data_IF_299197879648
#
_entry.id   IF_299197879648
#
_cell.length_a   1.000
_cell.length_b   1.000
_cell.length_c   1.000
_cell.angle_alpha   90.00
_cell.angle_beta   90.00
_cell.angle_gamma   90.00
#
_symmetry.space_group_name_H-M   'P 1'
#
loop_
_entity.id
_entity.type
_entity.pdbx_description
1 polymer ?
#
# COMPACT_ATOMS: atom_id res chain seq x y z
N UNK A 1 -9.40 1.54 -7.05
CA UNK A 1 -9.26 1.09 -8.74
C UNK A 1 -8.86 -0.06 -8.88
N UNK A 2 -9.70 -1.12 -10.07
CA UNK A 2 -9.29 -1.83 -11.03
C UNK A 2 -8.07 -1.80 -11.75
N UNK A 3 -7.57 -2.05 -11.91
CA UNK A 3 -6.44 -2.00 -13.06
C UNK A 3 -6.50 -2.75 -14.36
N UNK A 4 -6.60 -3.99 -13.81
CA UNK A 4 -6.15 -4.94 -14.63
C UNK A 4 -6.95 -6.04 -14.85
N UNK A 5 -7.87 -7.15 -15.94
CA UNK A 5 -8.70 -8.00 -15.96
C UNK A 5 -8.39 -8.98 -16.89
N UNK A 6 -8.10 -9.94 -16.53
CA UNK A 6 -7.79 -11.14 -17.59
C UNK A 6 -8.95 -11.49 -18.88
N UNK A 7 -10.44 -11.19 -18.11
CA UNK A 7 -11.37 -11.16 -18.83
C UNK A 7 -11.07 -9.85 -19.98
N UNK A 8 -10.53 -8.85 -20.13
CA UNK A 8 -10.35 -8.09 -21.01
C UNK A 8 -9.13 -8.14 -22.16
N UNK A 9 -8.29 -9.27 -22.03
CA UNK A 9 -7.23 -9.97 -22.73
C UNK A 9 -7.71 -10.78 -23.77
N UNK A 10 -7.54 -10.01 -25.42
CA UNK A 10 -7.89 -11.23 -26.14
C UNK A 10 -7.34 -12.35 -26.47
N UNK A 11 -6.39 -13.01 -25.45
CA UNK A 11 -5.42 -14.41 -24.90
C UNK A 11 -6.47 -15.47 -23.98
N UNK A 12 -7.48 -14.46 -23.68
CA UNK A 12 -8.25 -15.22 -22.50
C UNK A 12 -9.71 -15.48 -23.24
N UNK A 13 -10.33 -16.50 -23.20
CA UNK A 13 -11.99 -16.86 -24.09
C UNK A 13 -12.24 -17.02 -22.39
N UNK A 14 -13.41 -16.62 -22.61
CA UNK A 14 -14.90 -16.29 -21.89
C UNK A 14 -15.84 -17.46 -22.67
N UNK A 15 -15.55 -18.70 -21.42
CA UNK A 15 -16.38 -19.65 -21.82
C UNK A 15 -17.74 -19.65 -20.83
N UNK A 16 -18.01 -19.31 -19.71
CA UNK A 16 -19.47 -18.68 -18.76
C UNK A 16 -19.12 -17.25 -18.36
N UNK A 17 -20.52 -17.14 -17.86
CA UNK A 17 -20.58 -15.77 -17.15
C UNK A 17 -20.86 -16.35 -15.62
N UNK A 18 -20.87 -17.25 -15.21
CA UNK A 18 -20.83 -17.58 -13.55
C UNK A 18 -19.53 -16.70 -12.94
N UNK A 19 -19.85 -16.87 -10.92
CA UNK A 19 -18.81 -15.93 -10.59
C UNK A 19 -17.34 -16.73 -10.89
N UNK A 20 -16.35 -15.95 -11.35
CA UNK A 20 -15.24 -16.72 -10.44
C UNK A 20 -14.71 -16.76 -9.02
N UNK A 21 -14.86 -17.86 -8.73
CA UNK A 21 -14.59 -18.18 -7.13
C UNK A 21 -12.64 -19.03 -7.08
N UNK A 22 -12.00 -19.73 -8.25
CA UNK A 22 -11.25 -20.65 -8.14
C UNK A 22 -9.93 -20.37 -9.34
N UNK A 23 -8.90 -20.52 -8.99
CA UNK A 23 -7.78 -20.43 -10.19
C UNK A 23 -7.22 -21.15 -10.03
N UNK A 24 -6.94 -21.90 -11.10
CA UNK A 24 -5.44 -23.19 -11.18
C UNK A 24 -4.74 -22.74 -12.32
N UNK A 25 -3.58 -23.47 -12.20
CA UNK A 25 -2.52 -23.89 -13.49
C UNK A 25 -2.55 -25.38 -13.60
N UNK A 26 -2.50 -25.58 -14.78
CA UNK A 26 -2.11 -27.06 -15.17
C UNK A 26 -1.36 -26.77 -16.10
N UNK A 27 -0.82 -27.97 -16.61
CA UNK A 27 0.17 -28.60 -17.87
C UNK A 27 -0.74 -28.00 -19.36
N UNK A 28 -1.52 -27.36 -19.51
CA UNK A 28 -2.38 -26.78 -20.45
C UNK A 28 -2.63 -25.13 -20.21
N UNK A 29 -2.42 -24.31 -19.37
CA UNK A 29 -2.30 -23.44 -19.51
C UNK A 29 -2.82 -22.73 -18.04
N UNK A 30 -3.70 -21.72 -18.03
CA UNK A 30 -4.16 -21.05 -16.54
C UNK A 30 -5.88 -21.01 -16.66
N UNK A 31 -6.56 -21.70 -15.88
CA UNK A 31 -8.21 -21.09 -16.49
C UNK A 31 -9.00 -20.77 -14.52
N UNK A 32 -10.26 -20.44 -14.51
CA UNK A 32 -10.54 -19.47 -13.85
C UNK A 32 -11.80 -20.21 -13.59
N UNK A 33 -12.22 -20.35 -12.55
CA UNK A 33 -13.08 -21.58 -12.75
C UNK A 33 -14.34 -21.61 -11.66
N UNK A 34 -15.65 -21.86 -11.86
CA UNK A 34 -16.70 -20.85 -11.12
C UNK A 34 -16.86 -21.74 -9.31
N UNK A 35 -17.63 -21.63 -8.86
CA UNK A 35 -17.89 -22.07 -7.18
C UNK A 35 -17.80 -23.80 -7.18
N UNK A 36 -18.23 -24.24 -8.28
CA UNK A 36 -18.36 -25.48 -8.37
C UNK A 36 -16.37 -26.53 -8.36
N UNK A 37 -15.95 -25.59 -8.55
CA UNK A 37 -14.64 -26.24 -9.37
C UNK A 37 -14.71 -26.66 -10.57
N UNK A 38 -15.04 -27.12 -11.28
CA UNK A 38 -15.61 -27.30 -12.39
C UNK A 38 -16.15 -26.58 -13.81
N UNK A 39 -16.80 -25.41 -13.76
CA UNK A 39 -16.87 -24.47 -14.50
C UNK A 39 -15.97 -23.55 -14.50
N UNK A 40 -15.35 -24.13 -16.17
CA UNK A 40 -14.64 -22.84 -16.34
C UNK A 40 -15.16 -21.95 -17.35
N UNK A 41 -14.71 -20.73 -16.44
CA UNK A 41 -15.05 -19.09 -16.78
C UNK A 41 -14.32 -18.48 -17.55
N UNK A 42 -13.25 -18.56 -17.40
CA UNK A 42 -11.73 -17.72 -18.15
C UNK A 42 -10.81 -19.02 -18.59
N UNK A 43 -10.46 -19.05 -19.55
CA UNK A 43 -9.36 -19.96 -20.12
C UNK A 43 -8.21 -19.32 -20.71
N UNK A 44 -6.83 -19.17 -20.21
CA UNK A 44 -5.74 -18.95 -20.87
C UNK A 44 -5.04 -19.62 -21.47
N UNK A 45 -4.98 -20.68 -22.62
CA UNK A 45 -4.27 -21.74 -23.49
C UNK A 45 -2.69 -21.30 -23.35
N UNK A 46 -1.81 -22.15 -22.90
CA UNK A 46 -0.17 -22.26 -22.79
C UNK A 46 0.37 -23.38 -23.34
N UNK A 47 1.77 -22.91 -23.83
CA UNK A 47 2.05 -24.56 -24.72
C UNK A 47 2.67 -25.29 -23.38
N UNK A 48 2.23 -26.93 -23.55
CA UNK A 48 2.79 -27.73 -22.21
C UNK A 48 4.05 -27.13 -21.53
N UNK A 49 3.76 -27.94 -20.19
CA UNK A 49 4.51 -27.72 -19.70
C UNK A 49 4.15 -28.06 -18.40
N UNK A 50 5.77 -28.41 -17.52
CA UNK A 50 5.20 -29.79 -16.43
C UNK A 50 5.25 -28.96 -14.92
N UNK A 51 6.05 -27.58 -14.87
CA UNK A 51 6.02 -26.83 -13.98
C UNK A 51 5.47 -25.41 -14.53
N UNK A 52 4.59 -24.53 -13.75
CA UNK A 52 4.58 -23.37 -13.97
C UNK A 52 4.41 -22.56 -12.75
N UNK A 53 4.45 -21.13 -12.64
CA UNK A 53 4.30 -20.23 -11.42
C UNK A 53 3.59 -18.94 -12.16
N UNK A 54 2.75 -18.59 -11.90
CA UNK A 54 2.29 -17.18 -12.68
C UNK A 54 2.41 -16.55 -11.23
N UNK A 55 2.79 -15.38 -11.11
CA UNK A 55 3.31 -14.26 -10.30
C UNK A 55 2.43 -13.06 -10.89
N UNK A 56 1.87 -11.80 -9.88
CA UNK A 56 2.06 -10.26 -10.13
C UNK A 56 3.79 -9.92 -9.10
N UNK A 57 4.53 -9.06 -10.44
CA UNK A 57 5.77 -8.92 -10.13
C UNK A 57 5.16 -7.25 -9.74
N UNK A 58 6.20 -7.08 -8.88
CA UNK A 58 6.14 -5.38 -8.41
C UNK A 58 5.93 -4.22 -9.15
N UNK A 59 6.41 -4.26 -10.65
CA UNK A 59 6.24 -3.57 -11.63
C UNK A 59 4.60 -3.84 -11.86
N UNK A 60 3.74 -4.02 -11.54
CA UNK A 60 3.06 -4.20 -11.64
C UNK A 60 2.29 -4.94 -12.55
N UNK A 61 2.81 -5.99 -13.27
CA UNK A 61 2.60 -7.02 -14.56
C UNK A 61 2.83 -8.48 -13.76
N UNK A 62 1.67 -8.94 -13.91
CA UNK A 62 1.00 -10.58 -14.15
C UNK A 62 1.99 -10.95 -15.31
N UNK A 63 2.82 -12.37 -14.81
CA UNK A 63 3.46 -12.90 -15.21
C UNK A 63 3.47 -14.45 -15.07
N UNK A 64 3.04 -15.32 -16.32
CA UNK A 64 3.07 -16.65 -16.12
C UNK A 64 4.50 -16.86 -17.06
N UNK A 65 5.32 -18.45 -15.90
CA UNK A 65 6.50 -18.25 -16.50
C UNK A 65 6.57 -19.81 -16.14
N UNK A 66 6.81 -20.94 -16.87
CA UNK A 66 7.29 -22.06 -17.11
C UNK A 66 8.74 -22.85 -16.91
N UNK A 67 8.89 -23.50 -16.21
CA UNK A 67 10.41 -23.89 -15.71
C UNK A 67 11.13 -25.12 -17.30
N UNK A 68 11.86 -24.82 -17.68
CA UNK A 68 12.55 -25.46 -18.83
C UNK A 68 14.28 -25.84 -18.62
N UNK A 69 14.66 -26.62 -18.31
CA UNK A 69 16.10 -26.77 -18.29
C UNK A 69 17.17 -26.07 -17.26
N UNK A 70 16.21 -26.10 -15.79
CA UNK A 70 16.41 -25.10 -14.58
C UNK A 70 16.55 -23.64 -15.33
N UNK A 71 16.08 -23.21 -16.03
CA UNK A 71 15.60 -21.74 -16.68
C UNK A 71 14.13 -21.69 -16.43
N UNK A 72 13.61 -20.05 -15.99
CA UNK A 72 12.36 -19.50 -16.28
C UNK A 72 12.20 -19.02 -17.37
N UNK A 73 11.37 -19.50 -18.07
CA UNK A 73 10.89 -18.57 -19.31
C UNK A 73 9.58 -18.38 -19.11
N UNK A 74 9.58 -16.94 -19.20
CA UNK A 74 8.32 -16.31 -19.36
C UNK A 74 6.78 -16.90 -20.61
N UNK A 75 5.86 -16.83 -20.21
CA UNK A 75 4.74 -17.17 -21.70
C UNK A 75 3.74 -16.42 -21.31
N UNK A 76 3.84 -15.72 -20.34
CA UNK A 76 2.62 -14.38 -20.72
C UNK A 76 3.18 -13.65 -19.82
N UNK A 77 2.67 -12.09 -20.35
CA UNK A 77 2.49 -11.38 -19.17
C UNK A 77 1.73 -10.44 -19.78
N UNK A 78 1.16 -9.55 -18.70
CA UNK A 78 -0.08 -8.83 -19.04
C UNK A 78 0.23 -7.65 -17.72
N UNK A 79 -0.25 -6.09 -17.61
CA UNK A 79 -0.72 -5.93 -19.18
C UNK A 79 0.89 -5.62 -19.68
N UNK A 80 0.59 -5.96 -21.14
CA UNK A 80 2.01 -5.81 -22.33
C UNK A 80 2.47 -4.41 -21.99
N UNK A 81 2.27 -3.38 -22.18
CA UNK A 81 1.98 -1.93 -22.28
C UNK A 81 2.40 -1.49 -20.88
N UNK A 82 3.36 -0.56 -21.26
CA UNK A 82 3.53 -0.14 -19.44
C UNK A 82 3.01 0.99 -19.03
N UNK A 83 2.42 1.76 -20.23
CA UNK A 83 1.63 2.33 -20.40
C UNK A 83 0.13 2.68 -19.32
N UNK A 84 -0.13 0.64 -19.79
CA UNK A 84 -1.52 0.65 -18.90
C UNK A 84 -1.33 0.34 -17.35
N UNK A 85 0.04 0.21 -16.86
CA UNK A 85 0.04 0.83 -15.80
C UNK A 85 -0.42 1.57 -14.49
N UNK A 86 -1.10 1.74 -14.10
CA UNK A 86 -1.56 2.94 -13.38
C UNK A 86 -1.38 4.08 -13.05
N UNK A 87 0.42 4.16 -12.43
CA UNK A 87 1.42 5.29 -11.94
C UNK A 87 2.19 4.98 -12.36
N UNK A 88 2.64 4.83 -13.71
CA UNK A 88 3.67 4.75 -14.67
C UNK A 88 4.22 6.31 -14.73
N UNK A 89 3.40 7.17 -15.49
CA UNK A 89 3.54 8.82 -14.92
C UNK A 89 3.24 9.70 -13.96
N UNK A 90 3.09 9.20 -12.99
CA UNK A 90 2.62 9.80 -11.71
C UNK A 90 1.28 10.14 -11.87
N UNK A 91 0.16 11.04 -11.10
CA UNK A 91 -0.89 11.19 -11.11
C UNK A 91 -0.93 12.67 -12.59
N UNK A 92 -2.15 12.50 -13.38
CA UNK A 92 -2.36 13.11 -14.38
C UNK A 92 -1.19 13.32 -15.75
N UNK A 93 0.06 12.25 -15.30
CA UNK A 93 1.15 12.19 -16.54
C UNK A 93 0.49 11.31 -17.60
N UNK A 94 1.14 11.99 -19.12
CA UNK A 94 0.45 11.16 -19.85
C UNK A 94 2.04 10.53 -20.09
N UNK A 95 1.39 9.06 -20.20
CA UNK A 95 2.75 8.05 -21.24
C UNK A 95 2.50 7.69 -22.30
N UNK A 96 3.10 7.84 -22.80
CA UNK A 96 3.84 7.22 -24.55
C UNK A 96 5.16 6.39 -25.03
N UNK A 97 4.91 5.21 -25.05
CA UNK A 97 5.94 4.52 -25.48
C UNK A 97 6.90 4.51 -24.37
N UNK A 98 6.62 4.47 -22.73
CA UNK A 98 7.16 4.17 -21.65
C UNK A 98 7.74 5.91 -21.35
N UNK A 99 7.47 6.83 -22.38
CA UNK A 99 7.90 8.26 -21.57
C UNK A 99 7.29 9.13 -21.35
N UNK A 100 7.34 9.55 -20.09
CA UNK A 100 6.30 10.42 -19.09
C UNK A 100 6.70 11.91 -19.61
N UNK A 101 5.03 12.49 -19.93
CA UNK A 101 5.04 14.11 -20.06
C UNK A 101 4.20 14.58 -19.16
N UNK A 102 3.35 15.95 -19.61
CA UNK A 102 2.26 16.35 -19.41
C UNK A 102 1.38 16.13 -20.38
N UNK A 103 -0.29 15.89 -20.46
CA UNK A 103 -0.93 16.28 -21.16
C UNK A 103 -1.13 17.40 -21.54
N UNK A 104 -1.75 17.95 -22.73
CA UNK A 104 -2.14 19.32 -23.57
C UNK A 104 -2.48 19.66 -22.82
N UNK A 105 -2.34 21.25 -22.55
CA UNK A 105 -3.01 21.89 -21.26
C UNK A 105 -2.72 22.02 -20.00
N UNK A 106 -1.51 21.01 -19.71
CA UNK A 106 -0.69 20.85 -18.26
C UNK A 106 0.85 20.62 -18.46
N UNK A 107 1.42 21.06 -17.22
CA UNK A 107 2.83 21.27 -16.82
C UNK A 107 2.68 20.37 -15.73
N UNK A 108 4.36 20.08 -15.13
CA UNK A 108 4.65 19.41 -13.93
C UNK A 108 4.34 20.75 -13.03
N UNK A 109 4.04 19.70 -11.69
CA UNK A 109 3.67 20.63 -10.40
C UNK A 109 5.54 20.83 -10.24
N UNK A 110 5.82 22.30 -9.84
CA UNK A 110 6.55 22.62 -9.19
C UNK A 110 6.85 22.06 -7.55
N UNK A 111 6.08 22.27 -7.02
CA UNK A 111 6.05 21.93 -5.46
C UNK A 111 6.12 20.61 -5.18
N UNK A 112 5.24 19.65 -5.94
CA UNK A 112 5.32 18.07 -5.21
C UNK A 112 6.50 16.98 -6.33
N UNK A 113 7.04 17.97 -7.14
CA UNK A 113 7.87 17.03 -7.90
C UNK A 113 7.45 15.84 -8.90
N UNK A 114 5.95 15.40 -8.87
CA UNK A 114 4.88 14.07 -9.42
C UNK A 114 3.64 14.46 -9.10
N UNK A 115 3.59 15.26 -10.45
CA UNK A 115 2.15 15.56 -11.04
C UNK A 115 2.03 16.50 -12.19
N UNK A 116 1.09 16.68 -12.54
CA UNK A 116 0.79 17.61 -13.89
C UNK A 116 -0.31 18.21 -13.25
N UNK A 117 -0.35 19.88 -13.09
CA UNK A 117 -1.45 20.90 -13.12
C UNK A 117 -1.45 21.45 -14.16
N UNK A 118 -2.87 22.38 -14.33
CA UNK A 118 -3.71 23.13 -15.15
C UNK A 118 -2.57 24.09 -15.56
N UNK A 119 -2.14 24.33 -16.84
CA UNK A 119 -1.19 25.74 -17.09
C UNK A 119 -2.15 27.11 -16.80
N UNK A 120 -3.32 26.80 -16.82
CA UNK A 120 -3.89 28.22 -16.73
C UNK A 120 -3.97 28.42 -14.86
N UNK A 121 -3.11 29.01 -13.90
CA UNK A 121 -2.67 29.25 -12.68
C UNK A 121 -5.05 29.67 -12.35
N UNK A 122 -5.54 30.48 -12.70
CA UNK A 122 -6.64 30.07 -12.25
C UNK A 122 -7.61 29.05 -11.84
N UNK A 123 -7.19 28.19 -12.34
CA UNK A 123 -7.36 26.55 -12.23
C UNK A 123 -7.10 26.11 -11.82
N UNK A 124 -7.69 24.89 -10.63
CA UNK A 124 -7.22 23.83 -10.05
C UNK A 124 -7.44 22.37 -10.31
N UNK A 125 -6.60 21.45 -9.93
CA UNK A 125 -7.68 19.77 -10.04
C UNK A 125 -8.25 19.95 -8.91
N UNK A 126 -9.62 19.48 -8.59
CA UNK A 126 -10.15 19.12 -7.62
C UNK A 126 -9.94 18.01 -6.63
N UNK A 127 -9.57 18.72 -5.51
CA UNK A 127 -8.77 17.28 -4.08
C UNK A 127 -10.48 16.67 -3.64
N UNK A 128 -11.02 15.87 -4.99
CA UNK A 128 -11.94 15.05 -4.51
C UNK A 128 -12.79 15.19 -3.41
N UNK A 129 -13.45 14.12 -2.61
CA UNK A 129 -14.80 14.43 -1.54
C UNK A 129 -13.76 14.84 -0.25
N UNK A 130 -13.23 16.06 0.09
CA UNK A 130 -12.78 16.50 1.48
C UNK A 130 -12.99 17.40 1.87
N UNK A 131 -14.41 17.11 2.82
CA UNK A 131 -14.98 17.99 3.72
C UNK A 131 -16.41 18.59 2.52
N UNK A 132 -17.63 18.94 3.29
CA UNK A 132 -18.69 18.86 2.93
C UNK A 132 -19.27 20.62 2.54
N UNK A 133 -18.32 21.17 2.57
CA UNK A 133 -18.00 22.57 2.36
C UNK A 133 -17.54 22.64 0.49
N UNK A 134 -18.74 22.10 -0.47
CA UNK A 134 -18.33 22.39 -1.25
C UNK A 134 -18.61 23.93 -1.48
N UNK A 135 -17.64 24.91 -1.74
CA UNK A 135 -17.40 25.95 -2.41
C UNK A 135 -18.25 25.95 -3.90
N UNK A 136 -18.85 27.04 -3.93
CA UNK A 136 -19.97 27.11 -5.16
C UNK A 136 -18.51 27.64 -6.14
N UNK A 137 -17.67 26.97 -6.72
CA UNK A 137 -16.62 26.94 -7.89
C UNK A 137 -17.65 26.56 -8.74
N UNK A 138 -17.33 27.09 -9.69
CA UNK A 138 -17.43 26.77 -11.39
C UNK A 138 -16.80 26.09 -11.30
N UNK A 139 -17.29 24.85 -12.20
CA UNK A 139 -16.62 23.86 -12.96
C UNK A 139 -16.06 24.10 -14.28
N UNK A 140 -15.09 23.50 -14.40
CA UNK A 140 -14.74 23.82 -15.87
C UNK A 140 -14.33 22.40 -16.21
N UNK A 141 -14.56 22.35 -17.68
CA UNK A 141 -13.76 20.84 -18.54
C UNK A 141 -12.64 21.20 -19.42
N UNK A 142 -11.33 21.30 -18.81
CA UNK A 142 -10.07 21.23 -19.88
C UNK A 142 -10.21 20.05 -20.43
N UNK A 143 -10.22 20.26 -22.31
CA UNK A 143 -10.13 19.46 -23.15
C UNK A 143 -8.62 19.11 -22.97
N UNK A 144 -8.37 17.58 -23.59
CA UNK A 144 -7.10 16.92 -23.21
C UNK A 144 -7.14 16.01 -24.87
N UNK A 145 -7.65 16.17 -25.49
CA UNK A 145 -7.44 15.62 -26.99
C UNK A 145 -8.16 14.30 -27.24
N UNK A 146 -7.73 14.13 -28.44
CA UNK A 146 -8.80 12.86 -28.97
C UNK A 146 -7.81 11.60 -29.37
N UNK A 147 -6.52 11.87 -29.32
CA UNK A 147 -5.32 10.19 -29.38
C UNK A 147 -5.24 10.12 -27.59
N UNK A 148 -5.64 10.63 -26.96
CA UNK A 148 -5.27 10.21 -25.72
C UNK A 148 -6.54 9.03 -24.82
N UNK A 149 -5.98 8.13 -23.79
CA UNK A 149 -7.18 7.22 -23.07
C UNK A 149 -6.74 7.21 -22.13
N UNK A 150 -7.25 6.60 -21.33
CA UNK A 150 -7.04 6.12 -19.61
C UNK A 150 -6.79 4.61 -19.14
N UNK A 151 -5.59 4.89 -18.78
CA UNK A 151 -5.02 3.21 -18.09
C UNK A 151 -6.11 2.38 -17.64
N UNK A 152 -7.40 2.28 -17.40
CA UNK A 152 -7.51 1.78 -16.89
C UNK A 152 -9.09 1.65 -17.87
N UNK A 153 -9.51 2.46 -19.00
CA UNK A 153 -10.73 2.36 -19.80
C UNK A 153 -10.67 1.12 -20.63
N UNK A 154 -9.73 0.29 -20.82
CA UNK A 154 -9.87 -0.94 -21.59
C UNK A 154 -10.48 -2.00 -20.73
N UNK A 155 -10.19 -1.73 -19.14
CA UNK A 155 -10.49 -2.83 -18.38
C UNK A 155 -11.69 -2.52 -17.13
N UNK A 156 -12.42 -1.24 -17.68
CA UNK A 156 -13.32 -1.18 -17.27
C UNK A 156 -14.82 -0.83 -17.99
N UNK A 157 -16.16 -1.37 -17.50
CA UNK A 157 -17.52 -0.75 -18.24
C UNK A 157 -17.57 0.63 -18.53
N UNK A 158 -18.09 1.21 -18.86
CA UNK A 158 -18.76 2.72 -19.35
C UNK A 158 -19.99 2.84 -18.67
N UNK A 159 -19.74 3.64 -17.40
CA UNK A 159 -20.31 4.71 -16.31
C UNK A 159 -21.85 4.49 -17.02
N UNK A 160 -22.06 4.86 -18.26
CA UNK A 160 -23.37 5.17 -18.82
C UNK A 160 -22.69 4.96 -20.33
N UNK A 161 -24.20 4.06 -20.91
CA UNK A 161 -24.37 4.14 -22.05
C UNK A 161 -24.81 5.11 -22.82
N UNK A 162 -25.16 5.11 -24.18
CA UNK A 162 -26.06 6.22 -25.29
C UNK A 162 -26.57 7.16 -24.52
N UNK A 163 -25.76 8.24 -24.08
CA UNK A 163 -25.47 9.34 -23.37
C UNK A 163 -24.78 10.17 -24.17
N UNK A 164 -24.95 11.76 -24.31
CA UNK A 164 -24.33 12.55 -25.28
C UNK A 164 -22.93 13.26 -24.30
N UNK A 165 -22.09 13.74 -24.61
CA UNK A 165 -20.81 14.27 -23.89
C UNK A 165 -21.82 15.46 -22.94
N UNK A 166 -22.22 15.81 -23.02
CA UNK A 166 -22.88 17.03 -22.18
C UNK A 166 -23.47 16.49 -21.09
N UNK A 167 -24.09 15.01 -21.41
CA UNK A 167 -24.81 14.44 -20.26
C UNK A 167 -23.84 13.60 -19.35
N UNK A 168 -22.60 13.28 -20.14
CA UNK A 168 -21.34 12.66 -19.00
C UNK A 168 -20.50 13.48 -18.20
N UNK A 169 -20.53 15.21 -18.69
CA UNK A 169 -20.20 16.17 -18.17
C UNK A 169 -20.72 16.35 -16.79
N UNK A 170 -21.95 16.53 -17.04
CA UNK A 170 -23.14 16.61 -15.69
C UNK A 170 -23.03 15.14 -14.61
N UNK A 171 -22.80 13.96 -14.88
CA UNK A 171 -22.70 12.94 -14.44
C UNK A 171 -21.60 13.21 -13.56
N UNK A 172 -20.27 13.27 -13.69
CA UNK A 172 -19.27 13.68 -13.55
C UNK A 172 -18.84 15.00 -12.25
N UNK A 173 -20.02 16.12 -12.87
CA UNK A 173 -19.86 17.63 -12.00
C UNK A 173 -20.50 17.01 -10.79
N UNK A 174 -21.90 15.97 -10.91
CA UNK A 174 -22.54 15.90 -9.46
C UNK A 174 -22.20 14.66 -8.88
N UNK A 175 -20.84 14.31 -9.12
CA UNK A 175 -20.18 13.06 -8.50
C UNK A 175 -18.84 13.75 -7.96
N UNK A 176 -18.45 13.75 -6.46
CA UNK A 176 -17.52 14.85 -6.16
C UNK A 176 -16.48 13.85 -5.85
N UNK A 177 -16.14 12.87 -5.86
CA UNK A 177 -15.36 11.59 -6.34
C UNK A 177 -14.81 11.69 -8.14
N UNK A 178 -15.76 12.18 -9.01
CA UNK A 178 -15.16 12.05 -10.67
C UNK A 178 -14.21 13.55 -10.78
N UNK A 179 -13.34 13.66 -11.10
CA UNK A 179 -12.37 14.20 -12.03
C UNK A 179 -11.87 14.72 -12.90
N UNK A 180 -12.36 13.73 -14.03
CA UNK A 180 -12.36 13.83 -15.56
C UNK A 180 -13.27 12.87 -16.13
N UNK A 181 -13.69 12.54 -17.08
CA UNK A 181 -13.87 12.64 -18.00
C UNK A 181 -13.27 11.34 -19.26
N UNK A 182 -13.65 10.03 -20.31
CA UNK A 182 -13.26 10.21 -21.04
C UNK A 182 -14.78 9.60 -21.87
N UNK A 183 -14.65 10.45 -23.14
CA UNK A 183 -16.04 9.98 -23.88
C UNK A 183 -15.56 8.82 -25.17
N UNK A 184 -16.72 8.04 -25.83
CA UNK A 184 -16.23 7.33 -26.76
C UNK A 184 -17.30 7.99 -27.83
N UNK A 185 -17.12 8.79 -28.59
CA UNK A 185 -18.47 9.51 -29.67
C UNK A 185 -18.77 8.83 -30.56
N UNK A 186 -18.14 7.45 -30.90
CA UNK A 186 -18.81 6.93 -31.78
C UNK A 186 -19.58 5.57 -30.81
N UNK A 187 -19.23 5.15 -29.60
CA UNK A 187 -20.31 4.40 -28.92
C UNK A 187 -20.99 5.03 -27.68
N UNK A 188 -21.19 6.24 -28.42
CA UNK A 188 -21.62 7.51 -26.74
C UNK A 188 -21.93 6.77 -25.86
N UNK A 189 -20.55 6.33 -25.05
CA UNK A 189 -19.93 5.67 -24.15
C UNK A 189 -19.25 6.81 -23.13
N UNK A 190 -19.70 6.54 -21.54
CA UNK A 190 -19.06 7.71 -21.01
C UNK A 190 -18.23 7.00 -19.88
N UNK A 191 -17.10 7.19 -20.05
CA UNK A 191 -16.16 6.86 -18.65
C UNK A 191 -15.34 7.73 -17.49
N UNK A 192 -15.88 7.74 -16.22
CA UNK A 192 -15.55 8.63 -15.43
C UNK A 192 -14.38 8.39 -14.59
N UNK A 193 -13.35 9.21 -14.28
CA UNK A 193 -12.07 9.03 -13.77
C UNK A 193 -12.65 9.27 -12.54
N UNK A 194 -11.92 8.44 -11.40
CA UNK A 194 -12.23 8.68 -9.95
C UNK A 194 -10.93 9.20 -9.37
N UNK A 195 -11.14 9.21 -8.05
CA UNK A 195 -10.10 9.63 -7.06
C UNK A 195 -9.40 8.02 -6.62
N UNK A 196 -8.17 7.77 -6.43
CA UNK A 196 -7.35 8.63 -6.90
C UNK A 196 -6.98 9.17 -8.43
N UNK A 197 -6.36 9.98 -8.74
CA UNK A 197 -6.15 9.88 -10.29
C UNK A 197 -4.65 8.71 -10.76
N UNK A 198 -4.96 8.26 -11.71
CA UNK A 198 -3.39 7.40 -12.18
C UNK A 198 -3.45 8.56 -13.90
N UNK A 199 -2.63 7.22 -14.42
CA UNK A 199 -1.68 7.74 -15.80
C UNK A 199 -2.67 7.60 -16.97
N UNK A 200 -2.60 9.28 -17.59
CA UNK A 200 -2.63 8.68 -19.19
C UNK A 200 -2.28 8.20 -20.31
N UNK A 201 -2.39 7.63 -21.00
CA UNK A 201 -2.04 7.10 -22.23
C UNK A 201 -2.15 7.39 -23.35
N UNK A 202 -1.16 7.51 -24.64
CA UNK A 202 -1.63 7.49 -26.09
C UNK A 202 -2.20 6.90 -26.36
N UNK A 203 -3.23 6.89 -27.09
CA UNK A 203 -3.63 6.00 -27.86
C UNK A 203 -3.05 5.57 -29.27
N UNK A 204 -2.39 5.00 -29.64
CA UNK A 204 -2.27 4.02 -30.81
C UNK A 204 -2.97 3.12 -31.85
N UNK A 205 -4.09 2.65 -31.40
CA UNK A 205 -5.39 2.66 -31.90
C UNK A 205 -6.11 2.92 -32.71
N UNK A 206 -6.74 3.37 -33.47
CA UNK A 206 -7.78 3.44 -34.23
C UNK A 206 -9.24 3.91 -34.14
N UNK A 207 -9.47 2.56 -33.21
CA UNK A 207 -10.71 1.84 -32.84
C UNK A 207 -11.14 2.32 -31.33
N UNK A 208 -10.00 3.11 -30.24
CA UNK A 208 -10.06 3.56 -29.14
C UNK A 208 -10.21 5.09 -29.22
N UNK A 209 -10.62 5.98 -29.99
CA UNK A 209 -10.90 6.87 -29.84
C UNK A 209 -11.98 7.80 -29.32
N UNK A 210 -11.06 8.16 -27.99
CA UNK A 210 -11.89 8.54 -27.02
C UNK A 210 -11.92 10.19 -26.64
N UNK A 211 -12.82 10.81 -25.99
CA UNK A 211 -12.20 12.29 -25.83
C UNK A 211 -12.20 12.81 -24.74
N UNK A 212 -11.10 12.87 -23.70
CA UNK A 212 -10.74 13.19 -22.82
C UNK A 212 -10.70 14.55 -22.21
N UNK A 213 -11.87 14.78 -21.13
CA UNK A 213 -11.76 16.06 -20.35
C UNK A 213 -11.40 15.56 -19.09
N UNK A 214 -10.65 17.17 -18.52
CA UNK A 214 -10.40 17.02 -16.91
C UNK A 214 -11.23 17.77 -16.10
N UNK A 215 -12.30 17.68 -15.26
CA UNK A 215 -12.65 18.33 -14.38
C UNK A 215 -11.67 19.16 -13.30
N UNK A 216 -11.47 20.69 -13.94
CA UNK A 216 -11.19 21.69 -13.12
C UNK A 216 -12.68 22.73 -12.23
N UNK A 217 -11.56 23.41 -11.05
CA UNK A 217 -12.64 24.48 -10.23
C UNK A 217 -11.37 25.55 -10.70
N UNK A 218 -12.41 26.80 -10.61
CA UNK A 218 -11.77 28.46 -10.17
C UNK A 218 -11.37 28.19 -8.89
N UNK A 219 -9.98 28.73 -8.87
CA UNK A 219 -9.31 28.90 -7.80
C UNK A 219 -9.51 30.97 -7.84
N UNK A 220 -10.67 31.01 -6.95
CA UNK A 220 -10.97 32.88 -6.85
C UNK A 220 -9.30 33.23 -6.65
N UNK A 221 -8.01 33.65 -7.11
CA UNK A 221 -7.33 34.33 -6.57
C UNK A 221 -7.83 35.71 -6.02
N UNK A 222 -7.54 35.54 -4.06
CA UNK A 222 -7.49 36.46 -3.40
C UNK A 222 -5.83 37.24 -3.22
N UNK A 223 -5.48 37.53 -4.77
CA UNK A 223 -4.18 38.38 -5.00
C UNK A 223 -4.76 39.47 -5.80
N UNK A 224 -5.32 40.50 -4.89
CA UNK A 224 -4.86 41.69 -5.10
C UNK A 224 -5.31 42.17 -3.44
N UNK A 225 -4.72 41.80 -2.50
CA UNK A 225 -4.33 43.13 -1.30
C UNK A 225 -3.05 43.14 -0.96
N UNK A 226 -1.98 43.60 -2.45
CA UNK A 226 -1.00 44.12 -1.83
C UNK A 226 -0.97 45.39 -1.02
N UNK A 227 -0.81 44.53 0.35
CA UNK A 227 -0.99 45.92 1.35
C UNK A 227 -0.43 47.44 0.76
N UNK A 228 -0.78 48.24 0.65
CA UNK A 228 -0.62 49.62 0.49
C UNK A 228 0.51 49.53 1.80
N UNK A 229 1.66 50.01 1.27
CA UNK A 229 2.52 50.49 2.53
C UNK A 229 2.30 51.73 2.34
N UNK A 230 1.34 51.94 3.48
CA UNK A 230 1.56 53.21 4.53
C UNK A 230 2.86 53.03 5.44
N UNK A 231 3.88 53.93 4.98
CA UNK A 231 4.77 54.00 5.58
C UNK A 231 4.34 54.52 6.80
N UNK A 232 5.26 53.28 7.98
CA UNK A 232 5.29 53.99 9.19
C UNK A 232 7.06 54.13 9.78
N UNK A 233 7.65 54.82 10.48
CA UNK A 233 9.04 54.79 10.42
C UNK A 233 10.16 53.96 10.66
N UNK A 234 10.93 53.53 9.91
CA UNK A 234 12.17 52.66 10.37
C UNK A 234 12.88 53.34 11.47
N UNK A 235 12.79 53.93 12.51
CA UNK A 235 13.00 54.09 13.61
C UNK A 235 12.70 53.71 14.91
N UNK A 236 12.51 52.52 15.59
CA UNK A 236 11.91 51.97 16.71
C UNK A 236 11.74 50.32 17.00
N UNK A 237 12.87 49.42 16.20
CA UNK A 237 12.30 48.14 16.22
C UNK A 237 14.05 47.30 16.30
N UNK A 238 15.32 47.80 16.54
CA UNK A 238 16.47 47.19 16.83
C UNK A 238 16.91 47.38 18.30
N UNK A 239 15.49 47.04 19.42
CA UNK A 239 16.36 47.27 20.83
C UNK A 239 15.04 45.82 22.02
N UNK A 240 14.75 44.73 20.82
CA UNK A 240 13.74 44.26 21.38
C UNK A 240 14.22 42.15 21.11
N UNK A 241 15.19 41.96 20.97
CA UNK A 241 15.94 40.39 21.35
C UNK A 241 17.13 40.65 21.85
N UNK A 242 17.61 41.63 22.71
CA UNK A 242 18.48 41.59 23.60
C UNK A 242 18.34 41.26 25.20
N UNK A 243 16.84 41.72 25.44
CA UNK A 243 16.99 41.63 26.71
C UNK A 243 16.00 40.11 27.37
N UNK A 244 15.69 39.07 26.50
CA UNK A 244 15.26 37.98 26.15
C UNK A 244 16.50 37.08 26.18
N UNK A 245 17.66 37.08 25.74
CA UNK A 245 18.56 36.34 25.68
C UNK A 245 19.71 36.67 27.29
N UNK A 246 19.33 37.61 27.48
CA UNK A 246 19.92 38.05 28.93
C UNK A 246 19.42 37.61 30.21
N UNK A 247 18.30 37.48 30.22
CA UNK A 247 17.01 36.38 31.32
C UNK A 247 17.96 35.40 31.17
N UNK A 248 17.72 34.64 29.76
CA UNK A 248 18.05 33.15 29.76
C UNK A 248 19.55 32.61 30.43
N UNK A 249 20.52 33.41 30.02
CA UNK A 249 21.75 33.24 30.85
C UNK A 249 21.86 34.02 32.39
N UNK A 250 21.01 34.75 32.50
CA UNK A 250 21.20 34.69 33.84
C UNK A 250 20.55 33.81 34.52
N UNK A 251 19.28 32.69 34.37
CA UNK A 251 18.29 31.96 34.78
C UNK A 251 19.57 30.61 34.64
N UNK A 252 20.37 30.73 33.75
CA UNK A 252 21.10 29.36 33.50
C UNK A 252 22.47 29.60 34.47
N UNK A 253 23.07 30.71 34.49
CA UNK A 253 24.64 30.73 35.16
C UNK A 253 23.82 30.63 37.15
N UNK A 254 22.29 31.30 37.00
CA UNK A 254 21.72 31.23 38.45
C UNK A 254 21.91 29.37 38.79
N UNK A 255 21.36 28.68 37.73
CA UNK A 255 21.05 27.46 37.93
C UNK A 255 22.22 26.29 38.31
N UNK A 256 23.69 27.08 37.26
CA UNK A 256 24.86 26.59 37.41
C UNK A 256 25.31 27.07 39.05
N UNK A 257 25.29 27.94 39.05
CA UNK A 257 25.82 28.58 40.65
C UNK A 257 25.20 27.51 41.59
N UNK A 258 23.98 27.34 41.46
CA UNK A 258 22.87 26.77 42.73
C UNK A 258 23.26 25.14 42.39
N UNK A 259 23.93 24.94 41.03
CA UNK A 259 24.40 23.28 41.44
C UNK A 259 25.93 23.20 41.94
N UNK A 260 26.61 24.08 41.81
CA UNK A 260 27.65 24.15 41.78
C UNK A 260 27.87 24.27 43.93
N UNK A 261 26.77 25.24 44.42
CA UNK A 261 26.62 25.70 45.70
C UNK A 261 26.33 24.17 47.14
N UNK A 262 25.29 23.63 45.94
CA UNK A 262 24.91 22.16 46.17
C UNK A 262 25.60 21.16 46.71
N UNK A 263 26.70 21.29 45.87
CA UNK A 263 27.78 20.36 46.17
C UNK A 263 29.14 20.52 47.11
N UNK A 264 29.36 22.26 47.68
CA UNK A 264 29.58 23.00 48.98
C UNK A 264 29.39 22.41 49.92
N UNK A 265 27.92 22.50 50.24
CA UNK A 265 27.28 22.44 51.03
C UNK A 265 27.12 20.77 51.93
N UNK A 266 27.52 19.64 51.21
CA UNK A 266 27.66 18.67 51.57
C UNK A 266 28.71 17.70 52.10
N UNK A 267 30.25 18.92 52.32
CA UNK A 267 31.37 18.92 52.74
C UNK A 267 31.54 19.17 54.29
N UNK A 268 30.46 19.40 54.74
CA UNK A 268 30.66 20.31 56.43
C UNK A 268 29.85 19.49 57.62
N UNK A 269 29.46 17.95 57.17
CA UNK A 269 29.07 17.57 58.29
C UNK A 269 29.13 15.54 57.97
N UNK A 270 30.35 15.52 58.47
CA UNK A 270 30.27 14.40 58.92
C UNK A 270 31.07 14.16 60.60
N UNK A 271 30.16 13.60 61.14
CA UNK A 271 30.36 13.12 62.08
C UNK A 271 29.32 12.07 63.15
N UNK A 272 29.27 10.90 63.08
CA UNK A 272 28.84 10.24 64.00
C UNK A 272 28.02 8.80 62.84
N UNK A 273 28.90 7.92 63.22
CA UNK A 273 28.21 6.45 63.22
C UNK A 273 26.86 5.58 63.23
N UNK A 274 27.01 4.26 62.05
CA UNK A 274 26.40 3.31 62.45
C UNK A 274 25.82 2.88 61.68
N UNK A 275 26.09 1.58 61.45
CA UNK A 275 25.48 -0.05 61.02
C UNK A 275 24.49 0.01 60.52
N UNK A 276 24.18 -0.91 59.16
CA UNK A 276 23.59 -2.07 59.67
C UNK A 276 22.07 -2.40 58.99
N UNK A 277 21.64 -2.97 57.93
CA UNK A 277 20.44 -4.03 57.77
C UNK A 277 19.51 -3.43 57.35
N UNK A 278 18.87 -4.83 56.74
CA UNK A 278 17.51 -4.97 56.26
C UNK A 278 16.77 -4.60 55.20
N UNK A 279 16.16 -5.40 54.09
CA UNK A 279 15.35 -5.12 53.83
C UNK A 279 13.74 -4.63 54.28
N UNK A 280 12.71 -4.18 53.81
CA UNK A 280 11.76 -5.01 53.67
C UNK A 280 10.37 -3.98 52.01
N UNK A 281 9.29 -4.98 51.65
CA UNK A 281 8.34 -4.71 50.80
C UNK A 281 6.99 -3.77 50.86
N UNK A 282 6.90 -3.49 49.45
CA UNK A 282 5.13 -3.71 48.89
C UNK A 282 4.65 -3.09 47.93
N UNK A 283 4.24 -4.19 47.11
CA UNK A 283 2.65 -4.76 46.54
C UNK A 283 1.66 -3.53 46.35
N UNK A 284 0.93 -3.87 45.38
CA UNK A 284 -0.51 -3.87 44.93
C UNK A 284 -0.47 -4.63 44.16
N UNK A 285 -1.64 -5.75 44.28
CA UNK A 285 -2.28 -6.73 43.86
C UNK A 285 -3.17 -6.38 42.61
N UNK A 286 -3.48 -7.27 41.78
CA UNK A 286 -3.96 -7.51 40.43
C UNK A 286 -5.61 -8.23 41.02
N UNK A 287 -6.45 -8.02 40.73
CA UNK A 287 -7.77 -9.22 40.93
C UNK A 287 -8.48 -9.46 39.61
N UNK A 288 -8.40 -10.98 39.82
CA UNK A 288 -9.51 -11.84 39.25
C UNK A 288 -10.05 -12.10 37.86
N UNK A 289 -9.42 -13.13 37.54
CA UNK A 289 -10.88 -14.25 37.08
C UNK A 289 -9.99 -15.90 36.79
N UNK A 290 -10.47 -16.65 35.99
CA UNK A 290 -10.46 -17.88 37.00
C UNK A 290 -10.00 -18.59 35.87
N UNK A 291 -9.25 -20.10 37.64
CA UNK A 291 -8.88 -21.24 36.97
C UNK A 291 -9.85 -22.64 36.61
N UNK A 292 -9.20 -23.26 35.46
CA UNK A 292 -10.02 -24.47 35.81
C UNK A 292 -8.55 -25.07 35.46
N UNK A 293 -8.28 -25.90 36.74
CA UNK A 293 -7.53 -27.41 36.52
C UNK A 293 -8.11 -28.29 35.80
N UNK A 294 -6.84 -29.02 35.30
CA UNK A 294 -6.96 -30.08 34.49
C UNK A 294 -5.48 -30.56 34.71
N UNK A 295 -5.72 -32.09 35.48
CA UNK A 295 -4.25 -32.60 35.95
C UNK A 295 -4.05 -33.49 34.80
N UNK A 296 -2.64 -33.87 34.82
CA UNK A 296 -2.05 -35.17 34.60
C UNK A 296 -0.97 -34.81 33.20
N UNK A 297 0.22 -35.40 34.06
CA UNK A 297 1.41 -35.53 33.93
C UNK A 297 1.31 -36.47 32.48
N UNK A 298 2.91 -36.55 31.62
CA UNK A 298 3.75 -36.90 30.53
C UNK A 298 4.42 -35.89 29.97
N UNK A 299 5.66 -36.08 30.13
CA UNK A 299 6.72 -35.92 30.34
C UNK A 299 7.00 -36.72 28.50
N UNK A 300 6.43 -35.55 27.43
CA UNK A 300 6.62 -36.31 26.09
C UNK A 300 7.34 -34.67 25.59
N UNK A 301 8.83 -35.21 24.87
CA UNK A 301 9.44 -34.19 24.17
C UNK A 301 8.43 -33.89 22.81
N UNK A 302 7.72 -32.87 22.51
CA UNK A 302 7.20 -32.82 20.97
C UNK A 302 8.27 -32.61 20.35
N UNK A 303 8.47 -33.22 19.25
CA UNK A 303 9.06 -32.89 18.30
C UNK A 303 8.69 -31.63 17.25
N UNK A 304 9.59 -31.29 16.59
CA UNK A 304 9.47 -30.36 15.54
C UNK A 304 9.05 -30.68 14.41
N UNK A 305 7.00 -30.93 14.52
CA UNK A 305 6.44 -31.36 13.94
C UNK A 305 6.08 -29.75 12.99
N UNK A 306 6.58 -29.68 11.55
CA UNK A 306 6.29 -28.57 11.08
C UNK A 306 4.96 -28.22 10.47
N UNK A 307 4.04 -28.08 11.50
CA UNK A 307 2.55 -27.43 11.03
C UNK A 307 2.82 -26.71 9.87
N UNK A 308 2.12 -27.01 8.43
CA UNK A 308 2.29 -26.04 7.28
C UNK A 308 1.35 -25.16 7.33
N UNK A 309 1.52 -24.08 8.53
CA UNK A 309 1.49 -22.75 8.78
C UNK A 309 1.63 -22.10 7.79
N UNK A 310 0.56 -20.95 7.15
CA UNK A 310 1.04 -19.71 6.34
C UNK A 310 1.79 -18.65 7.60
N UNK A 311 2.95 -18.81 6.82
CA UNK A 311 4.05 -18.30 7.67
C UNK A 311 3.54 -16.60 7.84
N UNK A 312 3.09 -15.67 7.06
CA UNK A 312 2.14 -14.65 7.22
C UNK A 312 1.70 -14.68 8.65
N UNK A 313 0.88 -15.54 8.80
CA UNK A 313 -0.40 -15.92 10.04
C UNK A 313 0.47 -16.34 11.19
N UNK A 314 1.42 -17.39 10.89
CA UNK A 314 2.25 -18.00 12.59
C UNK A 314 3.34 -16.40 12.82
N UNK A 315 3.30 -16.03 12.09
CA UNK A 315 4.26 -14.57 12.24
C UNK A 315 3.49 -13.46 13.24
N UNK A 316 2.22 -13.72 12.69
CA UNK A 316 0.92 -12.55 12.92
C UNK A 316 0.98 -13.12 14.93
N UNK A 317 0.98 -14.07 15.11
CA UNK A 317 0.55 -15.41 16.15
C UNK A 317 1.44 -14.88 17.12
N UNK A 318 3.05 -15.26 16.97
CA UNK A 318 4.23 -14.74 17.59
C UNK A 318 4.30 -13.68 17.91
N UNK A 319 3.95 -12.28 16.60
CA UNK A 319 4.14 -11.18 17.19
C UNK A 319 3.17 -10.62 18.47
N UNK A 320 1.71 -10.84 18.35
CA UNK A 320 0.51 -11.06 19.62
C UNK A 320 1.26 -11.68 20.45
N UNK A 321 2.38 -12.82 20.48
CA UNK A 321 2.61 -13.59 21.62
C UNK A 321 3.75 -13.22 22.23
N UNK A 322 4.77 -11.89 21.42
CA UNK A 322 6.06 -11.37 21.68
C UNK A 322 6.88 -12.42 21.77
N UNK A 323 6.98 -13.63 21.02
CA UNK A 323 7.53 -14.89 21.03
C UNK A 323 8.57 -14.45 19.80
N UNK A 324 9.08 -13.38 19.16
CA UNK A 324 9.63 -13.75 18.39
C UNK A 324 11.15 -14.59 17.89
N UNK A 325 11.58 -15.03 18.68
CA UNK A 325 12.51 -16.16 18.54
C UNK A 325 12.27 -17.18 18.04
N UNK A 326 11.08 -17.70 17.75
CA UNK A 326 10.53 -18.57 17.05
C UNK A 326 10.33 -18.45 15.63
N UNK A 327 10.58 -17.26 15.19
CA UNK A 327 10.25 -17.07 13.93
C UNK A 327 11.61 -17.17 13.11
N UNK A 328 13.22 -16.94 13.80
CA UNK A 328 14.35 -17.30 13.58
C UNK A 328 14.76 -18.50 12.72
N UNK A 329 15.20 -17.77 11.80
CA UNK A 329 15.50 -19.33 10.84
C UNK A 329 16.25 -20.18 11.68
N UNK A 330 16.61 -21.96 11.64
CA UNK A 330 17.33 -22.38 12.69
C UNK A 330 18.70 -22.33 12.00
N UNK A 331 18.71 -22.45 11.07
CA UNK A 331 20.26 -22.05 10.24
C UNK A 331 20.92 -20.61 10.22
N UNK A 332 20.37 -19.89 11.19
CA UNK A 332 20.96 -18.76 11.50
C UNK A 332 22.20 -19.19 13.03
N UNK A 333 21.42 -20.24 13.71
CA UNK A 333 22.58 -20.67 14.56
C UNK A 333 22.93 -19.13 15.83
N UNK A 334 21.48 -18.88 16.16
CA UNK A 334 21.85 -17.70 16.86
C UNK A 334 21.84 -16.33 16.52
N UNK A 335 22.40 -16.44 15.78
CA UNK A 335 23.65 -15.37 15.17
C UNK A 335 22.72 -14.07 15.40
N UNK A 336 20.89 -14.21 15.21
CA UNK A 336 20.24 -12.86 15.02
C UNK A 336 19.82 -13.13 16.23
N UNK A 337 20.13 -11.49 16.80
CA UNK A 337 18.75 -11.47 18.54
C UNK A 337 17.57 -10.81 18.42
N UNK A 338 16.63 -11.25 19.41
CA UNK A 338 15.46 -11.20 19.32
C UNK A 338 15.17 -10.27 19.16
N UNK A 339 15.56 -9.04 19.20
CA UNK A 339 15.28 -7.32 19.05
C UNK A 339 15.31 -7.20 17.23
N UNK A 340 16.72 -7.75 16.75
CA UNK A 340 16.74 -7.87 15.42
C UNK A 340 15.03 -8.50 14.52
N UNK A 341 14.88 -9.68 15.10
CA UNK A 341 13.74 -10.60 14.57
C UNK A 341 12.64 -9.66 14.78
N UNK A 342 12.16 -9.22 16.14
CA UNK A 342 11.35 -8.42 16.32
C UNK A 342 11.15 -7.00 15.22
N UNK A 343 12.35 -6.61 15.16
CA UNK A 343 12.34 -5.42 14.35
C UNK A 343 11.59 -5.75 12.89
N UNK A 344 12.48 -6.66 12.75
CA UNK A 344 11.66 -7.28 11.47
C UNK A 344 10.43 -7.71 10.93
N UNK A 345 10.38 -8.34 11.83
CA UNK A 345 8.75 -8.68 12.06
C UNK A 345 7.86 -8.14 11.91
N UNK A 346 7.79 -6.80 12.95
CA UNK A 346 6.98 -5.59 12.75
C UNK A 346 7.02 -4.85 11.70
N UNK A 347 8.33 -4.95 11.52
CA UNK A 347 8.21 -4.10 9.51
C UNK A 347 7.42 -5.03 8.86
N UNK A 348 7.68 -6.02 8.49
CA UNK A 348 6.90 -6.91 7.59
C UNK A 348 5.64 -6.48 7.94
N UNK A 349 5.09 -6.75 9.09
CA UNK A 349 3.64 -6.90 9.41
C UNK A 349 2.99 -5.37 9.06
N UNK A 350 3.63 -4.49 9.05
CA UNK A 350 3.17 -2.95 8.92
C UNK A 350 2.96 -2.92 6.95
N UNK A 351 4.15 -3.49 6.92
CA UNK A 351 4.07 -3.84 4.93
C UNK A 351 3.01 -5.05 4.31
N UNK A 352 2.45 -5.54 5.39
CA UNK A 352 1.20 -6.27 4.72
C UNK A 352 -0.30 -6.19 5.55
N UNK A 353 0.17 -4.94 5.95
CA UNK A 353 -1.45 -4.60 5.88
C UNK A 353 -2.41 -4.14 4.71
N UNK A 354 -3.98 -4.32 5.36
CA UNK A 354 -4.92 -4.65 4.26
C UNK A 354 -4.58 -3.62 3.28
N UNK A 355 -5.06 -2.48 4.03
CA UNK A 355 -5.17 -1.24 3.24
C UNK A 355 -3.60 -0.46 2.85
N UNK A 356 -3.32 -0.41 1.46
CA UNK A 356 -2.21 0.24 1.05
C UNK A 356 -2.18 1.59 1.64
N UNK A 357 -2.90 2.67 1.92
CA UNK A 357 -2.95 3.88 2.51
C UNK A 357 -1.84 3.33 4.08
N UNK A 358 -2.01 2.70 4.50
CA UNK A 358 -1.44 2.39 6.11
C UNK A 358 -0.20 1.46 5.86
N UNK A 359 0.20 1.27 4.60
CA UNK A 359 1.45 0.71 4.22
C UNK A 359 2.70 1.76 4.43
N UNK A 360 3.93 1.56 4.72
CA UNK A 360 4.68 2.16 5.17
C UNK A 360 5.80 2.79 3.63
N UNK A 361 5.90 3.82 3.45
CA UNK A 361 6.66 3.82 1.77
C UNK A 361 7.82 3.19 1.88
N UNK A 362 8.40 2.69 1.03
CA UNK A 362 9.58 2.19 0.88
C UNK A 362 10.90 2.85 1.21
N UNK A 363 11.06 4.44 1.66
CA UNK A 363 12.05 5.05 2.28
C UNK A 363 11.49 4.76 3.51
N UNK A 364 10.49 4.85 3.99
CA UNK A 364 10.35 4.64 5.96
C UNK A 364 11.10 2.97 5.69
N UNK A 365 10.81 2.13 5.51
CA UNK A 365 10.44 1.05 5.74
C UNK A 365 12.28 0.52 5.50
N UNK A 366 13.40 1.14 4.51
CA UNK A 366 14.65 1.34 4.30
C UNK A 366 15.46 2.01 5.55
N UNK A 367 14.69 3.41 6.31
CA UNK A 367 14.48 4.01 7.38
C UNK A 367 14.65 3.32 8.59
N UNK A 368 13.93 2.27 8.51
CA UNK A 368 13.32 1.41 9.82
C UNK A 368 14.28 0.48 9.80
N UNK A 369 14.44 -0.13 8.82
CA UNK A 369 15.70 -1.38 8.69
C UNK A 369 16.67 -0.70 8.70
N UNK A 370 17.65 0.41 9.06
CA UNK A 370 18.53 0.87 9.33
C UNK A 370 18.86 1.05 10.20
N UNK A 371 17.91 1.56 10.66
CA UNK A 371 17.71 2.04 12.26
C UNK A 371 17.43 3.34 12.59
N UNK A 372 17.41 4.29 11.13
CA UNK A 372 17.71 5.99 11.61
C UNK A 372 15.80 6.14 12.05
N UNK A 373 14.76 5.35 11.87
CA UNK A 373 13.33 5.85 12.19
C UNK A 373 13.21 4.76 13.23
N UNK A 374 11.99 5.38 14.03
CA UNK A 374 12.02 3.84 15.13
C UNK A 374 10.77 2.84 14.19
N UNK A 375 10.03 1.66 14.63
CA UNK A 375 9.33 1.26 14.23
C UNK A 375 7.99 1.05 14.39
N UNK A 376 7.32 1.64 13.66
CA UNK A 376 5.94 1.37 14.09
C UNK A 376 5.05 -0.08 14.29
N UNK A 377 4.09 0.27 15.80
CA UNK A 377 3.64 -1.15 15.21
C UNK A 377 2.69 -1.38 14.26
N UNK A 378 2.69 -2.74 14.02
CA UNK A 378 1.46 -2.86 13.33
C UNK A 378 -0.13 -2.77 13.63
N UNK A 379 -1.12 -2.36 13.25
CA UNK A 379 -2.34 -2.46 13.28
C UNK A 379 -2.96 -3.41 12.82
N UNK A 380 -3.13 -4.18 13.96
CA UNK A 380 -4.14 -5.94 14.09
C UNK A 380 -5.65 -5.81 13.32
N UNK A 381 -6.09 -4.69 13.07
CA UNK A 381 -7.28 -5.22 12.79
C UNK A 381 -7.07 -5.17 11.23
N UNK A 382 -5.67 -4.19 10.15
CA UNK A 382 -5.79 -4.45 8.87
C UNK A 382 -5.04 -5.91 8.71
N UNK A 383 -4.54 -6.53 9.89
CA UNK A 383 -4.07 -8.06 9.36
C UNK A 383 -5.06 -9.35 9.49
N UNK A 384 -6.42 -9.13 9.80
CA UNK A 384 -7.09 -9.72 10.18
C UNK A 384 -7.46 -11.12 8.99
N UNK A 385 -7.27 -10.46 7.44
CA UNK A 385 -6.70 -11.19 6.65
C UNK A 385 -6.29 -12.36 6.15
N UNK A 386 -5.01 -12.38 7.46
CA UNK A 386 -3.68 -13.40 7.37
C UNK A 386 -4.55 -14.25 8.10
N UNK A 387 -5.71 -14.27 9.16
CA UNK A 387 -6.38 -15.52 9.93
C UNK A 387 -7.26 -15.89 8.79
N UNK A 388 -8.05 -15.36 7.74
CA UNK A 388 -8.63 -15.93 6.63
C UNK A 388 -8.22 -16.89 5.62
N UNK A 389 -6.70 -16.51 4.97
CA UNK A 389 -6.32 -16.84 4.50
C UNK A 389 -5.67 -18.34 5.15
N UNK A 390 -4.74 -17.89 6.14
CA UNK A 390 -3.92 -18.72 6.94
C UNK A 390 -4.95 -20.26 7.34
N UNK A 391 -6.08 -20.47 7.89
CA UNK A 391 -7.29 -21.22 7.86
C UNK A 391 -7.31 -21.94 6.82
N UNK A 392 -7.80 -21.30 5.62
CA UNK A 392 -7.81 -21.62 4.24
C UNK A 392 -6.52 -22.70 3.89
N UNK A 393 -5.60 -22.47 3.81
CA UNK A 393 -3.63 -22.96 3.68
C UNK A 393 -4.30 -24.24 4.13
N UNK A 394 -4.03 -24.21 5.61
CA UNK A 394 -4.06 -24.91 6.59
C UNK A 394 -5.39 -25.97 5.89
N UNK A 395 -6.62 -25.80 5.53
CA UNK A 395 -7.60 -27.09 5.20
C UNK A 395 -7.26 -27.38 3.56
N UNK A 396 -6.65 -27.04 2.59
CA UNK A 396 -5.57 -27.87 1.79
C UNK A 396 -4.69 -27.98 2.16
N UNK A 397 -3.88 -28.23 2.88
CA UNK A 397 -2.72 -29.21 3.34
C UNK A 397 -3.49 -30.69 3.62
N UNK A 398 -4.32 -30.53 4.79
CA UNK A 398 -5.41 -31.97 5.12
C UNK A 398 -5.96 -32.39 4.25
N UNK A 399 -5.62 -32.19 2.83
CA UNK A 399 -6.62 -33.16 1.79
C UNK A 399 -5.68 -33.37 1.34
N UNK A 400 -4.27 -33.15 0.85
CA UNK A 400 -3.35 -33.90 0.41
C UNK A 400 -2.35 -35.12 1.75
N UNK A 401 -2.72 -34.93 2.89
CA UNK A 401 -2.38 -35.92 3.71
C UNK A 401 -3.19 -37.32 3.87
N UNK A 402 -3.53 -37.75 2.61
CA UNK A 402 -4.22 -39.42 2.50
C UNK A 402 -3.56 -39.80 1.18
N UNK A 403 -3.01 -40.34 1.23
CA UNK A 403 -1.64 -41.29 0.40
C UNK A 403 -0.85 -40.80 -0.58
N UNK A 404 0.23 -40.33 -0.44
CA UNK A 404 1.40 -41.51 -1.33
C UNK A 404 2.74 -40.88 -0.25
N UNK A 405 4.07 -41.69 -0.30
CA UNK A 405 5.56 -41.58 0.00
C UNK A 405 5.99 -40.82 -1.02
N UNK A 406 6.11 -40.04 -1.38
CA UNK A 406 7.53 -39.53 -2.13
C UNK A 406 8.56 -38.44 -1.43
N UNK A 407 9.47 -39.05 -1.24
CA UNK A 407 10.54 -37.83 -1.00
C UNK A 407 11.29 -37.04 -1.72
N UNK A 408 10.90 -35.56 -1.33
CA UNK A 408 11.25 -34.68 -1.72
C UNK A 408 11.32 -33.41 -0.86
N UNK A 409 12.76 -33.10 -0.29
CA UNK A 409 13.39 -32.24 0.44
C UNK A 409 13.07 -30.85 -0.66
N UNK A 410 12.73 -30.29 -0.37
CA UNK A 410 12.48 -28.88 -0.78
C UNK A 410 13.00 -27.62 0.09
N UNK A 411 14.21 -26.96 -0.11
CA UNK A 411 15.17 -26.11 0.76
C UNK A 411 13.83 -25.37 0.97
N UNK A 412 13.98 -24.36 2.58
CA UNK A 412 13.19 -23.27 3.14
C UNK A 412 13.43 -21.76 2.54
N UNK A 413 14.15 -21.73 1.32
CA UNK A 413 14.29 -20.28 0.60
C UNK A 413 13.25 -20.21 -0.57
N UNK A 414 12.31 -20.60 -0.62
CA UNK A 414 11.80 -20.36 -2.20
C UNK A 414 10.36 -20.32 -2.34
N UNK A 415 9.57 -19.91 -0.63
CA UNK A 415 8.20 -19.94 -0.31
C UNK A 415 7.30 -18.48 -0.11
N UNK A 416 8.03 -17.91 -1.20
CA UNK A 416 7.37 -16.55 -1.29
C UNK A 416 6.60 -16.56 -2.39
N UNK A 417 5.64 -17.52 -1.79
CA UNK A 417 4.37 -17.19 -2.89
C UNK A 417 3.20 -15.84 -2.68
N UNK A 418 3.63 -15.11 -3.78
CA UNK A 418 2.42 -14.12 -3.42
C UNK A 418 0.73 -14.49 -4.41
N UNK A 419 0.15 -14.49 -3.72
CA UNK A 419 -1.18 -15.26 -4.03
C UNK A 419 -1.59 -14.22 -4.06
N UNK A 420 -2.43 -13.90 -5.54
CA UNK A 420 -3.52 -13.42 -6.06
C UNK A 420 -4.72 -14.05 -6.14
N UNK A 421 -6.07 -13.34 -5.35
CA UNK A 421 -7.26 -13.99 -5.20
C UNK A 421 -7.83 -14.52 -6.55
N UNK A 422 -8.27 -15.74 -6.59
CA UNK A 422 -9.05 -15.86 -8.36
C UNK A 422 -9.94 -14.12 -8.75
N UNK A 423 -10.75 -13.71 -7.84
CA UNK A 423 -11.59 -12.51 -8.10
C UNK A 423 -10.78 -11.44 -8.33
N UNK A 424 -9.34 -11.25 -7.96
CA UNK A 424 -8.53 -10.00 -8.61
C UNK A 424 -8.04 -10.22 -10.12
N UNK A 425 -8.16 -11.58 -10.23
CA UNK A 425 -8.13 -12.23 -11.86
C UNK A 425 -8.97 -11.91 -12.82
N UNK A 426 -10.23 -11.84 -11.97
CA UNK A 426 -11.50 -12.34 -13.17
C UNK A 426 -12.03 -10.96 -12.80
N UNK A 427 -11.60 -9.79 -11.87
CA UNK A 427 -12.18 -8.61 -11.69
C UNK A 427 -14.05 -8.46 -11.50
N UNK A 428 -14.43 -7.25 -10.72
CA UNK A 428 -15.75 -7.19 -10.80
C UNK A 428 -17.00 -7.33 -11.80
N UNK A 429 -18.15 -8.13 -11.65
CA UNK A 429 -19.33 -7.44 -12.27
C UNK A 429 -20.04 -6.46 -12.56
#
# INVERSE_FOLDING_TARGET
>A
MSYWKLSAELKGSQDSMVPVSFFTLNDTGLFLLGSDRSTVVIKLTLGPANFRVAKLVFDGKFRVSKFVDKNWVQEFVSPADDCQIPLVSNKMGLCTSGRCSCPPNFHGDPLSKSGCTPTDASLALPSGCIDRKESNSSVFYVNLGSELDYFANGFMDPAKRDISLLACQDLCTRNCSCLGIFYGNSSASCYLLENPLGSIMGSSSSDRKRLGYMKTIVVSSRANKLNEATGFPIVGLILLPSSGVLLIIIVVLGFICWRRNRLYRTAKSKLGRGDSSSSELEIISVLGLPVSEGNGSSSSSSGWEPRQAYFPLHALEMHEKKRYSELADPRLEGRVTNEEVRKLVKVALCCLHEDPILRPAMVTVVSMLEGISPVTEPRQESLNFLRFYGRRFGEASRIEGSNERNEFGFSSSDKLMSCMSAQQLSGPR
#
